data_IF_641383116022
#
_entry.id   IF_641383116022
#
_cell.length_a   1.000
_cell.length_b   1.000
_cell.length_c   1.000
_cell.angle_alpha   90.00
_cell.angle_beta   90.00
_cell.angle_gamma   90.00
#
_symmetry.space_group_name_H-M   'P 1'
#
loop_
_entity.id
_entity.type
_entity.pdbx_description
1 polymer ?
#
# COMPACT_ATOMS: atom_id res chain seq x y z
N UNK A 1 -21.94 7.40 7.56
CA UNK A 1 -22.77 7.41 6.06
C UNK A 1 -21.30 7.27 5.59
N UNK A 2 -20.08 7.68 5.68
CA UNK A 2 -18.63 7.00 5.60
C UNK A 2 -18.42 5.53 5.63
N UNK A 3 -18.99 5.04 6.04
CA UNK A 3 -19.04 3.59 6.61
C UNK A 3 -19.78 2.46 5.47
N UNK A 4 -21.12 3.11 5.83
CA UNK A 4 -21.55 2.64 4.49
C UNK A 4 -21.04 2.35 3.18
N UNK A 5 -20.37 3.63 2.34
CA UNK A 5 -19.67 3.90 1.57
C UNK A 5 -18.74 2.74 1.34
N UNK A 6 -17.86 2.87 2.21
CA UNK A 6 -16.56 1.51 2.26
C UNK A 6 -16.93 0.44 2.34
N UNK A 7 -17.94 0.03 3.09
CA UNK A 7 -18.25 -1.46 3.35
C UNK A 7 -19.13 -1.62 1.11
N UNK A 8 -19.73 -0.84 0.95
CA UNK A 8 -20.58 -1.11 -0.23
C UNK A 8 -19.38 -0.90 -1.25
N UNK A 9 -18.34 -0.56 -1.20
CA UNK A 9 -17.04 -0.43 -1.95
C UNK A 9 -16.56 -1.55 -1.88
N UNK A 10 -16.36 -2.12 -1.13
CA UNK A 10 -15.52 -3.53 -0.37
C UNK A 10 -16.26 -4.78 -1.02
N UNK A 11 -17.61 -4.65 -1.07
CA UNK A 11 -18.63 -5.83 -1.25
C UNK A 11 -18.12 -5.48 -2.66
N UNK A 12 -18.61 -4.73 -3.69
CA UNK A 12 -18.69 -4.83 -5.18
C UNK A 12 -16.92 -4.89 -5.71
N UNK A 13 -15.58 -4.19 -5.15
CA UNK A 13 -14.70 -5.21 -5.37
C UNK A 13 -14.63 -6.57 -4.98
N UNK A 14 -14.89 -7.41 -4.19
CA UNK A 14 -15.91 -9.06 -4.02
C UNK A 14 -16.44 -9.30 -5.36
N UNK A 15 -17.21 -8.51 -5.85
CA UNK A 15 -18.19 -8.50 -6.98
C UNK A 15 -17.46 -8.75 -8.09
N UNK A 16 -16.48 -7.93 -8.67
CA UNK A 16 -15.59 -7.79 -9.50
C UNK A 16 -13.95 -8.54 -9.13
N UNK A 17 -14.00 -9.51 -8.46
CA UNK A 17 -13.18 -10.46 -8.10
C UNK A 17 -11.72 -10.37 -7.73
N UNK A 18 -10.54 -10.90 -7.91
CA UNK A 18 -9.56 -10.38 -8.18
C UNK A 18 -8.97 -9.30 -8.29
N UNK A 19 -9.45 -8.85 -9.58
CA UNK A 19 -8.66 -7.71 -10.17
C UNK A 19 -9.68 -6.45 -9.47
N UNK A 20 -10.53 -6.31 -9.03
CA UNK A 20 -11.52 -5.42 -8.23
C UNK A 20 -10.81 -5.22 -6.69
N UNK A 21 -10.63 -5.99 -6.01
CA UNK A 21 -9.70 -6.02 -4.57
C UNK A 21 -8.70 -5.68 -5.06
N UNK A 22 -7.82 -6.04 -6.03
CA UNK A 22 -6.48 -5.49 -6.58
C UNK A 22 -6.77 -3.95 -6.59
N UNK A 23 -7.36 -3.71 -7.53
CA UNK A 23 -7.52 -2.46 -8.21
C UNK A 23 -8.12 -1.15 -6.37
N UNK A 24 -9.38 -1.93 -5.89
CA UNK A 24 -9.92 -1.01 -4.98
C UNK A 24 -8.36 -0.45 -3.61
N UNK A 25 -7.96 -1.67 -3.57
CA UNK A 25 -6.38 -1.41 -2.92
C UNK A 25 -5.52 -0.81 -3.37
N UNK A 26 -5.03 -0.39 -4.34
CA UNK A 26 -3.95 0.55 -4.76
C UNK A 26 -4.70 1.72 -4.47
N UNK A 27 -6.24 1.72 -5.30
CA UNK A 27 -6.69 3.76 -5.20
C UNK A 27 -6.68 3.58 -3.62
N UNK A 28 -6.78 3.15 -2.90
CA UNK A 28 -6.64 2.81 -1.47
C UNK A 28 -5.26 3.52 -0.85
N UNK A 29 -4.12 2.83 -1.54
CA UNK A 29 -2.79 2.70 -1.39
C UNK A 29 -2.32 4.22 -1.47
N UNK A 30 -2.86 4.21 -2.93
CA UNK A 30 -2.85 5.77 -3.67
C UNK A 30 -3.43 6.86 -2.58
N UNK A 31 -4.21 6.89 -2.01
CA UNK A 31 -5.05 8.00 -1.10
C UNK A 31 -3.92 8.36 0.35
N UNK A 32 -3.90 6.68 0.74
CA UNK A 32 -3.07 7.37 1.89
C UNK A 32 -1.49 7.29 1.99
N UNK A 33 -0.81 7.37 0.63
CA UNK A 33 0.39 7.56 0.59
C UNK A 33 0.36 8.88 0.33
N UNK A 34 -0.95 9.47 -0.45
CA UNK A 34 -1.24 10.61 -0.40
C UNK A 34 -1.40 11.74 0.30
N UNK A 35 -2.41 11.22 1.48
CA UNK A 35 -2.23 11.75 2.60
C UNK A 35 -1.23 11.80 3.70
N UNK A 36 -0.39 11.04 3.64
CA UNK A 36 0.91 10.76 4.28
C UNK A 36 1.81 11.78 3.57
N UNK A 37 2.04 12.13 2.39
CA UNK A 37 2.45 13.01 1.87
C UNK A 37 2.31 14.12 2.31
N UNK A 38 1.23 14.50 2.45
CA UNK A 38 0.83 15.73 3.32
C UNK A 38 1.18 16.07 4.58
N UNK A 39 1.24 15.42 5.26
CA UNK A 39 2.15 15.62 6.60
C UNK A 39 3.63 15.53 7.14
N UNK A 40 4.63 15.38 5.41
CA UNK A 40 6.19 15.44 5.44
C UNK A 40 6.50 16.38 4.97
N UNK A 41 7.51 16.86 5.63
CA UNK A 41 8.17 18.17 5.17
C UNK A 41 8.52 18.22 3.88
N UNK A 42 8.13 18.80 2.79
CA UNK A 42 8.45 18.97 1.39
C UNK A 42 9.55 19.48 1.21
N UNK A 43 10.73 19.54 0.10
CA UNK A 43 10.87 20.40 -0.55
C UNK A 43 10.95 20.45 -2.16
N UNK A 44 11.20 21.47 -2.98
CA UNK A 44 11.51 21.23 -4.19
C UNK A 44 12.16 20.11 -4.86
N UNK A 45 13.12 19.07 -4.41
CA UNK A 45 14.32 18.78 -4.32
C UNK A 45 13.97 17.32 -4.35
N UNK A 46 12.42 16.53 -3.54
CA UNK A 46 12.15 15.48 -3.59
C UNK A 46 10.92 15.25 -4.29
N UNK A 47 10.55 16.06 -5.51
CA UNK A 47 9.46 16.16 -6.23
C UNK A 47 9.46 14.84 -7.05
N UNK A 48 10.94 14.58 -7.50
CA UNK A 48 10.92 13.64 -8.54
C UNK A 48 11.07 12.17 -7.78
N UNK A 49 11.30 12.26 -5.94
CA UNK A 49 11.27 11.17 -5.59
C UNK A 49 10.15 10.41 -5.04
N UNK A 50 9.05 11.75 -4.90
CA UNK A 50 7.58 11.13 -4.49
C UNK A 50 6.98 11.25 -5.57
N UNK A 51 7.49 11.91 -7.06
CA UNK A 51 6.56 11.47 -8.57
C UNK A 51 6.59 9.79 -8.66
N UNK A 52 8.01 9.38 -8.29
CA UNK A 52 8.37 8.25 -8.64
C UNK A 52 7.71 7.02 -7.87
N UNK A 53 7.47 7.78 -6.68
CA UNK A 53 6.71 6.87 -5.53
C UNK A 53 5.39 6.55 -6.10
N UNK A 54 4.80 7.09 -6.18
CA UNK A 54 3.13 7.34 -6.97
C UNK A 54 2.99 7.00 -8.33
N UNK A 55 4.40 6.81 -9.20
CA UNK A 55 3.46 6.52 -10.52
C UNK A 55 4.34 5.47 -10.98
N UNK A 56 5.40 5.05 -10.08
CA UNK A 56 6.65 3.74 -10.50
C UNK A 56 6.26 2.52 -9.56
N UNK A 57 6.87 3.15 -7.96
CA UNK A 57 6.78 2.34 -7.15
C UNK A 57 5.52 1.50 -7.01
N UNK A 58 4.64 2.42 -6.43
CA UNK A 58 3.17 1.80 -5.99
C UNK A 58 2.46 0.93 -7.61
N UNK A 59 2.34 1.50 -8.96
CA UNK A 59 1.41 0.57 -9.50
C UNK A 59 2.68 -0.82 -9.84
N UNK A 60 3.83 -0.31 -9.86
CA UNK A 60 4.52 -1.69 -9.91
C UNK A 60 4.45 -2.66 -8.75
N UNK A 61 4.61 -2.48 -8.08
CA UNK A 61 4.14 -3.55 -6.23
C UNK A 61 2.80 -3.88 -7.03
N UNK A 62 1.96 -3.20 -7.06
CA UNK A 62 -0.07 -3.88 -7.50
C UNK A 62 -0.05 -4.72 -8.63
N UNK A 63 0.98 -4.42 -9.53
CA UNK A 63 1.07 -5.28 -10.79
C UNK A 63 1.67 -6.38 -10.75
N UNK A 64 2.69 -6.53 -9.65
CA UNK A 64 3.78 -7.83 -9.76
C UNK A 64 2.32 -8.25 -8.23
N UNK A 65 1.47 -7.86 -7.23
CA UNK A 65 0.87 -8.66 -6.83
C UNK A 65 -0.36 -9.15 -7.69
N UNK A 66 -0.97 -8.41 -8.64
CA UNK A 66 -1.75 -8.97 -9.48
C UNK A 66 -1.19 -10.18 -10.52
N UNK A 67 -0.19 -10.12 -11.30
CA UNK A 67 0.42 -11.63 -11.61
C UNK A 67 0.72 -12.62 -11.18
N UNK A 68 0.74 -12.44 -9.53
CA UNK A 68 0.68 -13.25 -8.21
C UNK A 68 2.68 -13.84 -7.70
N UNK A 69 3.20 -12.54 -8.52
CA UNK A 69 4.82 -12.87 -8.59
C UNK A 69 5.20 -12.63 -7.63
N UNK A 70 5.18 -13.46 -6.21
CA UNK A 70 5.79 -13.76 -4.80
C UNK A 70 6.80 -13.07 -4.63
N UNK A 71 7.86 -13.41 -5.24
CA UNK A 71 9.12 -13.08 -4.80
C UNK A 71 9.40 -11.58 -5.38
N UNK A 72 8.85 -11.43 -6.48
CA UNK A 72 8.99 -9.61 -6.39
C UNK A 72 8.13 -8.74 -5.92
N UNK A 73 6.83 -8.86 -6.04
CA UNK A 73 6.05 -7.94 -4.57
C UNK A 73 6.74 -8.38 -3.28
N UNK A 74 7.41 -9.22 -2.82
CA UNK A 74 7.99 -9.39 -1.45
C UNK A 74 9.08 -8.34 -1.25
N UNK A 75 10.11 -8.20 -2.21
CA UNK A 75 11.01 -7.43 -2.03
C UNK A 75 11.62 -6.50 -3.09
N UNK A 76 10.26 -5.82 -3.81
CA UNK A 76 10.16 -4.97 -4.36
C UNK A 76 10.81 -3.71 -3.70
N UNK A 77 9.64 -3.53 -2.64
CA UNK A 77 10.22 -1.99 -2.11
C UNK A 77 11.18 -1.93 -1.07
N UNK A 78 11.19 -3.02 -0.38
CA UNK A 78 12.15 -3.11 1.09
C UNK A 78 13.54 -3.13 0.30
N UNK A 79 13.67 -3.86 -1.18
CA UNK A 79 14.85 -3.52 -1.37
C UNK A 79 15.29 -2.91 -2.67
N UNK A 80 14.75 -2.86 -3.62
CA UNK A 80 14.51 -1.96 -4.50
C UNK A 80 14.22 -0.40 -4.87
N UNK A 81 13.25 -0.53 -4.17
CA UNK A 81 12.88 1.24 -3.86
C UNK A 81 13.52 1.94 -2.93
N UNK A 82 13.59 0.79 -1.77
CA UNK A 82 14.48 1.51 -0.69
C UNK A 82 16.48 1.85 -1.06
N UNK A 83 16.56 0.94 -2.13
CA UNK A 83 17.79 1.41 -2.34
C UNK A 83 17.54 2.31 -3.26
N UNK A 84 16.92 2.62 -4.61
CA UNK A 84 16.57 3.64 -5.43
C UNK A 84 16.13 4.93 -4.97
N UNK A 85 15.46 4.93 -4.29
CA UNK A 85 15.02 6.30 -4.25
C UNK A 85 15.79 7.09 -3.13
N UNK A 86 16.42 6.93 -2.31
CA UNK A 86 17.49 7.67 -2.22
C UNK A 86 18.83 8.05 -3.04
N UNK A 87 19.13 7.50 -4.03
CA UNK A 87 19.81 7.54 -4.81
C UNK A 87 18.84 9.02 -5.78
N UNK A 88 17.96 8.95 -5.84
CA UNK A 88 16.80 9.20 -7.06
C UNK A 88 17.10 10.75 -5.97
N UNK A 89 16.69 10.87 -5.21
CA UNK A 89 16.98 12.29 -3.84
C UNK A 89 18.36 12.82 -3.97
N UNK A 90 19.34 12.06 -3.78
CA UNK A 90 20.80 12.36 -3.49
C UNK A 90 20.99 13.29 -5.16
N UNK A 91 20.49 12.81 -6.11
CA UNK A 91 21.17 13.32 -7.36
C UNK A 91 20.29 15.20 -8.25
N UNK A 92 19.27 15.23 -6.83
CA UNK A 92 18.92 16.39 -6.61
C UNK A 92 19.97 17.33 -5.98
N UNK A 93 20.96 16.81 -5.21
CA UNK A 93 21.86 17.89 -4.61
C UNK A 93 21.86 18.26 -3.65
N UNK A 94 20.44 18.61 -2.90
CA UNK A 94 20.40 19.04 -1.85
C UNK A 94 20.64 18.06 -0.32
N UNK A 95 21.37 18.84 0.25
CA UNK A 95 21.75 17.93 1.00
C UNK A 95 20.95 17.87 2.85
N UNK A 96 20.23 18.92 2.65
CA UNK A 96 19.50 19.26 4.13
C UNK A 96 18.15 18.08 4.47
N UNK A 97 18.83 17.83 5.81
CA UNK A 97 17.66 16.66 6.62
C UNK A 97 17.57 15.45 5.37
N UNK A 98 18.39 15.34 4.24
CA UNK A 98 18.42 13.98 3.67
C UNK A 98 18.08 13.11 3.97
N UNK A 99 18.58 12.51 4.99
CA UNK A 99 18.37 11.18 6.01
C UNK A 99 16.64 11.34 6.35
N UNK A 100 16.14 12.38 6.85
CA UNK A 100 14.90 12.55 7.64
C UNK A 100 13.95 12.37 6.63
N UNK A 101 13.97 13.19 5.30
CA UNK A 101 13.01 13.10 3.95
C UNK A 101 13.01 11.80 3.25
N UNK A 102 14.27 11.21 2.97
CA UNK A 102 14.28 9.94 2.46
C UNK A 102 13.94 8.85 3.00
N UNK A 103 13.78 9.19 4.64
CA UNK A 103 13.39 7.69 5.92
C UNK A 103 12.15 8.01 6.11
N UNK A 104 11.37 9.39 5.32
CA UNK A 104 9.99 9.75 5.63
C UNK A 104 9.40 9.10 4.51
N UNK A 105 9.92 9.00 3.64
CA UNK A 105 9.29 8.87 2.24
C UNK A 105 9.00 6.76 2.33
N UNK A 106 10.24 6.24 2.66
CA UNK A 106 10.81 5.16 2.81
C UNK A 106 9.32 4.34 3.92
N UNK A 107 9.06 5.07 4.95
CA UNK A 107 8.32 4.75 5.89
C UNK A 107 6.77 5.19 5.24
N UNK A 108 6.72 5.85 4.46
CA UNK A 108 5.49 6.03 3.54
C UNK A 108 5.01 4.42 2.60
N UNK A 109 6.25 4.43 2.16
CA UNK A 109 6.36 3.13 1.00
C UNK A 109 5.80 2.07 1.31
N UNK A 110 6.54 1.74 3.13
CA UNK A 110 6.33 0.75 3.84
C UNK A 110 5.17 0.65 4.23
N UNK A 111 4.87 1.28 4.79
CA UNK A 111 3.09 1.08 5.57
C UNK A 111 1.57 1.31 4.72
N UNK A 112 2.02 2.59 3.63
CA UNK A 112 0.60 2.84 2.86
C UNK A 112 0.72 1.92 1.50
N UNK A 113 2.11 1.40 1.43
CA UNK A 113 1.91 0.67 -0.25
C UNK A 113 2.24 -0.87 -0.05
N UNK A 114 2.98 -0.61 0.74
CA UNK A 114 3.67 -2.61 0.88
C UNK A 114 3.08 -2.71 1.87
N UNK A 115 2.51 -3.24 2.88
CA UNK A 115 1.74 -3.51 4.16
C UNK A 115 0.21 -3.54 3.18
N UNK A 116 0.04 -2.48 2.67
CA UNK A 116 -1.46 -2.73 2.17
C UNK A 116 -1.88 -3.78 0.92
N UNK A 117 -0.39 -4.02 -0.19
CA UNK A 117 -0.54 -4.68 -0.75
C UNK A 117 -0.50 -6.00 -0.77
N UNK A 118 -0.23 -6.62 0.58
CA UNK A 118 -0.95 -8.04 1.34
C UNK A 118 -1.93 -8.57 1.19
N UNK A 119 -2.90 -7.33 1.48
CA UNK A 119 -4.25 -7.66 1.58
C UNK A 119 -4.36 -8.23 -0.14
N UNK A 120 -4.69 -7.72 -0.46
CA UNK A 120 -5.30 -8.33 -1.74
C UNK A 120 -4.45 -9.77 -2.13
N UNK A 121 -2.78 -9.68 -1.47
CA UNK A 121 -2.45 -11.12 -2.00
C UNK A 121 -2.79 -11.95 -1.34
N UNK A 122 -3.72 -12.41 0.03
CA UNK A 122 -4.18 -13.28 0.76
C UNK A 122 -5.14 -13.54 -0.18
N UNK A 123 -5.57 -13.24 -1.44
CA UNK A 123 -6.31 -14.00 -2.08
C UNK A 123 -6.77 -15.03 -3.21
N UNK A 124 -4.57 -15.58 -3.35
CA UNK A 124 -3.97 -15.99 -3.97
C UNK A 124 -3.22 -17.46 -2.75
N UNK A 125 -3.48 -17.16 -1.74
CA UNK A 125 -2.80 -18.28 -0.75
C UNK A 125 -3.50 -19.76 -0.66
N UNK A 126 -2.89 -20.64 -1.16
CA UNK A 126 -3.40 -21.72 -1.20
C UNK A 126 -3.80 -22.14 0.32
N UNK A 127 -4.95 -22.75 0.62
CA UNK A 127 -5.10 -23.16 2.21
C UNK A 127 -6.02 -24.58 2.09
N UNK A 128 -5.01 -25.71 1.95
CA UNK A 128 -5.63 -27.12 2.23
C UNK A 128 -6.81 -27.36 2.98
N UNK A 129 -8.19 -27.77 2.77
CA UNK A 129 -9.33 -27.36 2.53
C UNK A 129 -10.23 -26.10 2.94
N UNK A 130 -9.79 -25.64 2.32
CA UNK A 130 -10.47 -23.75 2.19
C UNK A 130 -10.22 -22.90 0.80
N UNK A 131 -10.09 -24.28 -0.31
CA UNK A 131 -10.19 -23.77 -1.91
C UNK A 131 -11.32 -22.91 -1.80
N UNK A 132 -10.84 -21.57 -2.80
CA UNK A 132 -12.06 -20.96 -2.75
C UNK A 132 -12.59 -19.87 -2.09
N UNK A 133 -12.14 -19.78 -0.44
CA UNK A 133 -12.98 -19.29 0.33
C UNK A 133 -11.79 -18.18 0.93
N UNK A 134 -10.55 -17.63 0.37
CA UNK A 134 -10.04 -16.77 0.31
C UNK A 134 -10.58 -15.13 0.96
N UNK A 135 -11.81 -14.68 0.36
CA UNK A 135 -12.26 -13.72 0.30
C UNK A 135 -12.54 -13.27 1.79
N UNK A 136 -13.44 -14.72 2.60
CA UNK A 136 -13.44 -14.59 4.05
C UNK A 136 -12.40 -13.90 5.05
N UNK A 137 -11.20 -14.54 4.60
CA UNK A 137 -9.80 -13.99 4.97
C UNK A 137 -9.77 -12.45 5.27
N UNK A 138 -10.05 -11.90 3.73
CA UNK A 138 -10.06 -10.83 4.04
C UNK A 138 -11.22 -10.18 4.61
N UNK A 139 -12.12 -10.45 4.66
CA UNK A 139 -13.26 -10.10 5.05
C UNK A 139 -12.80 -10.03 6.88
N UNK A 140 -12.70 -11.20 7.13
CA UNK A 140 -11.92 -11.43 8.70
C UNK A 140 -10.73 -10.15 8.83
N UNK A 141 -10.17 -10.03 8.49
CA UNK A 141 -9.05 -9.09 8.62
C UNK A 141 -9.86 -7.66 8.68
N UNK A 142 -10.19 -7.48 7.48
CA UNK A 142 -11.53 -5.89 7.80
C UNK A 142 -11.89 -5.82 8.89
N UNK A 143 -12.73 -7.35 9.25
CA UNK A 143 -13.61 -6.79 10.46
C UNK A 143 -12.65 -6.73 11.94
N UNK A 144 -11.33 -7.14 11.76
CA UNK A 144 -10.59 -7.14 13.30
C UNK A 144 -10.06 -6.09 12.88
N UNK A 145 -9.80 -5.37 12.21
CA UNK A 145 -8.88 -4.34 12.47
C UNK A 145 -10.66 -3.20 12.74
N UNK A 146 -11.65 -3.56 12.15
CA UNK A 146 -12.79 -2.22 12.39
C UNK A 146 -12.95 -2.30 13.74
N UNK A 147 -13.09 -3.59 14.76
CA UNK A 147 -13.43 -3.68 15.65
C UNK A 147 -12.15 -3.43 16.49
N UNK A 148 -10.93 -3.49 16.65
CA UNK A 148 -9.76 -2.68 16.90
C UNK A 148 -10.06 -0.92 17.15
N UNK A 149 -10.43 -0.56 16.17
CA UNK A 149 -10.42 0.76 16.37
C UNK A 149 -11.55 1.46 16.85
N UNK A 150 -12.96 0.58 16.60
CA UNK A 150 -13.87 0.79 17.92
C UNK A 150 -13.60 0.83 19.33
N UNK A 151 -12.84 -0.11 19.51
CA UNK A 151 -12.48 -0.51 21.29
C UNK A 151 -11.51 0.57 21.42
N UNK A 152 -10.51 1.04 20.58
CA UNK A 152 -9.85 1.96 21.14
C UNK A 152 -10.17 3.37 20.92
N UNK A 153 -11.36 4.04 20.22
CA UNK A 153 -12.43 4.69 20.51
C UNK A 153 -13.16 4.54 21.83
N UNK A 154 -13.21 3.87 22.39
CA UNK A 154 -14.22 3.60 23.84
C UNK A 154 -13.49 3.20 24.62
N UNK A 155 -12.20 3.32 24.81
CA UNK A 155 -11.38 3.74 25.86
C UNK A 155 -10.41 4.69 25.78
#
# INVERSE_FOLDING_TARGET
MAWLGLSALLALAFVAGRTGVVVLFAICSFAALREFATLTTKRTADHWAIAAAFFVVLPVQYYFVWIDWYGMYSIFIPVYAFLLLPIAAALQGDTRDFLLRTAELQWALMICVYCASYVPALLTLQIDGFEGRNVLLIAFLVVVVQLSDVLQYTW
#
